data_IF_515835555927
#
_entry.id   IF_515835555927
#
_cell.length_a   1.000
_cell.length_b   1.000
_cell.length_c   1.000
_cell.angle_alpha   90.00
_cell.angle_beta   90.00
_cell.angle_gamma   90.00
#
_symmetry.space_group_name_H-M   'P 1'
#
loop_
_entity.id
_entity.type
_entity.pdbx_description
1 polymer ?
#
# COMPACT_ATOMS: atom_id res chain seq x y z
N UNK A 1 42.98 -10.44 -17.75
CA UNK A 1 41.78 -10.84 -18.62
C UNK A 1 41.18 -11.19 -17.31
N UNK A 2 40.56 -10.39 -16.66
CA UNK A 2 39.10 -10.64 -16.00
C UNK A 2 38.25 -9.90 -16.36
N UNK A 3 36.83 -10.68 -17.05
CA UNK A 3 35.50 -10.18 -17.30
C UNK A 3 35.34 -9.98 -16.16
N UNK A 4 34.00 -8.92 -16.17
CA UNK A 4 33.26 -8.68 -14.90
C UNK A 4 32.04 -8.82 -14.92
N UNK A 5 31.44 -9.89 -14.83
CA UNK A 5 29.79 -10.27 -15.21
C UNK A 5 28.72 -8.93 -14.34
N UNK A 6 28.15 -7.79 -14.27
CA UNK A 6 27.37 -6.81 -13.74
C UNK A 6 26.20 -7.74 -14.56
N UNK A 7 25.49 -7.48 -13.47
CA UNK A 7 23.87 -6.99 -13.72
C UNK A 7 22.92 -8.27 -13.68
N UNK A 8 22.29 -8.69 -12.71
CA UNK A 8 20.59 -9.21 -12.42
C UNK A 8 20.32 -8.86 -10.98
N UNK A 9 20.19 -7.23 -10.80
CA UNK A 9 19.56 -6.90 -9.75
C UNK A 9 18.41 -5.44 -10.16
N UNK A 10 18.33 -5.40 -11.37
CA UNK A 10 17.03 -4.17 -11.65
C UNK A 10 15.69 -4.86 -11.63
N UNK A 11 15.22 -6.00 -12.07
CA UNK A 11 14.16 -6.23 -12.74
C UNK A 11 12.69 -6.55 -11.71
N UNK A 12 12.78 -6.30 -10.55
CA UNK A 12 11.98 -6.47 -9.75
C UNK A 12 11.02 -5.22 -8.92
N UNK A 13 11.94 -4.19 -9.03
CA UNK A 13 10.83 -3.23 -8.93
C UNK A 13 10.04 -2.33 -9.81
N UNK A 14 10.02 -2.59 -11.33
CA UNK A 14 9.91 -1.88 -12.48
C UNK A 14 8.49 -2.96 -12.56
N UNK A 15 7.93 -3.66 -11.94
CA UNK A 15 6.65 -4.56 -12.53
C UNK A 15 5.67 -4.07 -11.35
N UNK A 16 5.90 -3.65 -10.20
CA UNK A 16 4.49 -3.35 -9.70
C UNK A 16 4.23 -1.77 -9.59
N UNK A 17 4.93 -1.64 -10.57
CA UNK A 17 4.28 0.58 -11.07
C UNK A 17 3.69 0.06 -11.92
N UNK A 18 3.90 -0.86 -13.17
CA UNK A 18 4.04 -1.56 -14.37
C UNK A 18 1.84 -1.86 -13.79
N UNK A 19 1.62 -2.84 -13.26
CA UNK A 19 0.48 -3.29 -13.15
C UNK A 19 -0.45 -2.10 -12.91
N UNK A 20 -0.45 -1.24 -12.11
CA UNK A 20 -1.57 -0.29 -11.67
C UNK A 20 -1.36 1.05 -12.56
N UNK A 21 0.03 1.04 -13.28
CA UNK A 21 -0.09 1.90 -14.51
C UNK A 21 -0.54 1.46 -15.77
N UNK A 22 -0.35 0.10 -16.17
CA UNK A 22 -0.73 -0.79 -17.06
C UNK A 22 -2.38 -0.68 -17.68
N UNK A 23 -3.50 -0.69 -16.50
CA UNK A 23 -4.70 -0.57 -17.72
C UNK A 23 -4.96 1.25 -17.72
N UNK A 24 -4.18 2.25 -16.61
CA UNK A 24 -4.06 3.41 -17.18
C UNK A 24 -3.45 3.49 -19.12
N UNK A 25 -2.04 2.49 -18.88
CA UNK A 25 -1.39 2.58 -20.15
C UNK A 25 -2.17 1.96 -21.23
N UNK A 26 -2.81 1.07 -21.12
CA UNK A 26 -3.70 0.50 -21.94
C UNK A 26 -4.72 1.11 -22.47
N UNK A 27 -5.62 1.78 -22.10
CA UNK A 27 -6.78 2.59 -22.72
C UNK A 27 -5.61 4.03 -23.08
N UNK A 28 -4.62 5.20 -22.04
CA UNK A 28 -3.64 5.63 -22.40
C UNK A 28 -2.79 5.81 -24.16
N UNK A 29 -2.46 4.77 -23.91
CA UNK A 29 -1.62 4.23 -25.43
C UNK A 29 -2.48 4.34 -26.43
N UNK A 30 -4.01 3.39 -26.16
CA UNK A 30 -4.73 4.07 -27.77
C UNK A 30 -4.98 5.41 -27.50
N UNK A 31 -5.52 6.31 -26.71
CA UNK A 31 -5.65 7.36 -27.04
C UNK A 31 -4.30 8.40 -27.69
N UNK A 32 -3.18 8.20 -27.38
CA UNK A 32 -1.82 8.35 -27.72
C UNK A 32 -1.76 8.36 -29.00
N UNK A 33 -1.98 6.75 -29.23
CA UNK A 33 -2.38 6.42 -30.89
C UNK A 33 -2.93 6.73 -32.03
N UNK A 34 -4.17 7.18 -31.56
CA UNK A 34 -5.06 7.79 -31.60
C UNK A 34 -4.56 9.31 -32.48
N UNK A 35 -3.89 10.21 -31.54
CA UNK A 35 -3.83 11.48 -31.21
C UNK A 35 -2.25 11.94 -32.34
N UNK A 36 -1.62 10.79 -31.88
CA UNK A 36 -0.69 10.87 -33.03
C UNK A 36 -1.02 10.89 -34.49
N UNK A 37 -1.89 9.65 -34.64
CA UNK A 37 -2.58 9.52 -36.24
C UNK A 37 -3.42 10.81 -36.42
N UNK A 38 -3.59 11.63 -35.80
CA UNK A 38 -4.72 12.43 -36.28
C UNK A 38 -3.77 13.39 -36.54
N UNK A 39 -2.41 13.98 -35.34
CA UNK A 39 -1.53 15.09 -35.64
C UNK A 39 -0.54 13.95 -37.07
N UNK A 40 -0.36 13.55 -37.50
CA UNK A 40 0.00 12.90 -38.71
C UNK A 40 -0.62 13.12 -39.85
N UNK A 41 -1.56 13.30 -40.10
CA UNK A 41 -2.81 13.33 -40.93
C UNK A 41 -2.65 15.06 -40.91
N UNK A 42 -3.41 15.87 -40.01
CA UNK A 42 -3.19 16.94 -39.94
C UNK A 42 -2.03 17.66 -40.38
N UNK A 43 -1.01 17.08 -40.70
CA UNK A 43 0.47 17.48 -41.37
C UNK A 43 0.00 17.46 -42.59
N UNK A 44 0.17 16.08 -42.79
CA UNK A 44 -0.22 15.82 -44.46
C UNK A 44 -1.44 16.50 -45.33
N UNK A 45 -2.63 17.01 -44.31
CA UNK A 45 -3.68 17.65 -45.00
C UNK A 45 -2.85 18.83 -45.05
N UNK A 46 -2.35 19.65 -44.31
CA UNK A 46 -1.42 21.19 -44.35
C UNK A 46 -0.70 20.94 -45.94
N UNK A 47 0.28 19.98 -45.52
CA UNK A 47 1.66 19.89 -47.10
C UNK A 47 0.29 19.80 -48.09
N UNK A 48 -0.94 19.03 -48.30
CA UNK A 48 -1.73 18.91 -49.28
C UNK A 48 -2.60 20.31 -49.59
N UNK A 49 -2.74 21.36 -48.84
CA UNK A 49 -3.28 22.54 -48.77
C UNK A 49 -1.98 23.70 -49.25
N UNK A 50 -0.60 23.60 -48.84
CA UNK A 50 0.41 24.22 -49.03
C UNK A 50 1.30 24.08 -49.96
N UNK A 51 0.88 23.24 -51.21
CA UNK A 51 1.60 23.01 -52.27
C UNK A 51 1.42 22.01 -53.57
N UNK A 52 0.69 22.38 -54.40
CA UNK A 52 0.28 22.06 -55.66
C UNK A 52 -1.18 20.65 -55.66
N UNK A 53 -1.70 21.15 -56.99
CA UNK A 53 -2.31 20.50 -57.21
C UNK A 53 -2.70 18.57 -57.11
N UNK A 54 -3.05 18.27 -56.34
CA UNK A 54 -3.90 17.13 -55.52
C UNK A 54 -4.64 16.91 -56.28
N UNK A 55 -5.07 15.28 -57.20
CA UNK A 55 -6.11 15.11 -57.83
C UNK A 55 -6.93 14.74 -56.31
N UNK A 56 -8.41 15.34 -56.77
CA UNK A 56 -9.02 15.72 -56.28
C UNK A 56 -9.73 14.19 -54.93
N UNK A 57 -9.54 12.95 -55.51
CA UNK A 57 -9.59 12.03 -55.11
C UNK A 57 -8.93 11.39 -54.07
N UNK A 58 -7.56 11.82 -54.03
CA UNK A 58 -6.60 12.00 -52.69
C UNK A 58 -6.79 12.71 -51.55
N UNK A 59 -7.38 13.44 -52.21
CA UNK A 59 -7.70 14.73 -51.19
C UNK A 59 -9.38 14.36 -50.03
N UNK A 60 -9.98 13.84 -50.66
CA UNK A 60 -11.47 13.01 -50.70
C UNK A 60 -11.03 11.86 -49.65
N UNK A 61 -10.10 11.15 -50.29
CA UNK A 61 -9.27 9.95 -49.15
C UNK A 61 -8.53 10.42 -47.71
N UNK A 62 -8.18 11.37 -47.97
CA UNK A 62 -7.30 11.80 -46.30
C UNK A 62 -8.20 12.33 -45.76
N UNK A 63 -8.91 13.33 -46.49
CA UNK A 63 -10.49 13.66 -45.57
C UNK A 63 -11.16 12.35 -44.87
N UNK A 64 -11.88 11.98 -45.26
CA UNK A 64 -12.29 10.26 -44.97
C UNK A 64 -11.39 10.00 -43.92
N UNK A 65 -10.32 9.36 -44.15
CA UNK A 65 -9.73 9.02 -43.33
C UNK A 65 -9.33 9.81 -41.47
N UNK A 66 -9.45 10.92 -42.33
CA UNK A 66 -9.57 11.74 -40.74
C UNK A 66 -10.48 11.78 -40.05
N UNK A 67 -11.74 11.74 -41.07
CA UNK A 67 -12.93 11.46 -40.16
C UNK A 67 -13.32 10.76 -39.31
N UNK A 68 -13.04 9.39 -40.35
CA UNK A 68 -13.47 8.21 -39.54
C UNK A 68 -11.99 8.05 -38.08
N UNK A 69 -11.13 8.50 -38.16
CA UNK A 69 -10.22 8.83 -36.92
C UNK A 69 -10.49 9.73 -35.65
N UNK A 70 -11.56 10.57 -36.02
CA UNK A 70 -11.79 11.96 -35.25
C UNK A 70 -13.13 11.07 -34.44
N UNK A 71 -14.42 9.91 -35.46
CA UNK A 71 -15.11 9.42 -35.02
C UNK A 71 -14.48 8.54 -33.74
N UNK A 72 -13.49 7.57 -34.44
CA UNK A 72 -12.54 6.46 -33.70
C UNK A 72 -12.26 7.14 -32.26
N UNK A 73 -11.52 8.26 -32.65
CA UNK A 73 -11.66 9.26 -30.59
C UNK A 73 -12.41 9.13 -29.93
N UNK A 74 -13.19 10.34 -30.60
CA UNK A 74 -14.82 10.26 -30.17
C UNK A 74 -15.30 9.40 -29.22
N UNK A 75 -15.58 7.94 -30.29
CA UNK A 75 -16.03 6.83 -29.25
C UNK A 75 -15.22 6.50 -28.36
N UNK A 76 -13.57 5.89 -28.65
CA UNK A 76 -12.86 5.82 -27.19
C UNK A 76 -12.87 7.09 -26.19
N UNK A 77 -13.38 7.77 -26.15
CA UNK A 77 -13.37 9.07 -25.12
C UNK A 77 -14.05 8.42 -24.43
N UNK A 78 -15.60 8.49 -25.39
CA UNK A 78 -16.94 8.41 -24.64
C UNK A 78 -17.26 6.69 -23.94
N UNK A 79 -16.34 5.53 -24.12
CA UNK A 79 -16.33 4.11 -23.54
C UNK A 79 -15.25 4.43 -22.15
N UNK A 80 -14.09 5.82 -22.37
CA UNK A 80 -13.15 5.54 -20.95
C UNK A 80 -14.09 6.44 -20.19
N UNK A 81 -15.25 7.51 -20.56
CA UNK A 81 -15.77 8.34 -19.64
C UNK A 81 -16.38 7.57 -18.63
N UNK A 82 -17.68 6.58 -19.44
CA UNK A 82 -18.29 5.63 -19.38
C UNK A 82 -17.83 4.56 -18.46
N UNK A 83 -16.22 3.96 -18.76
CA UNK A 83 -15.94 3.29 -17.71
C UNK A 83 -15.61 3.49 -16.53
N UNK A 84 -14.95 5.06 -16.37
CA UNK A 84 -14.47 5.70 -15.54
C UNK A 84 -16.17 6.18 -14.21
N UNK A 85 -17.27 6.25 -15.00
CA UNK A 85 -18.25 6.86 -14.00
C UNK A 85 -19.00 5.14 -13.49
N UNK A 86 -18.55 4.23 -14.40
CA UNK A 86 -19.22 2.76 -13.93
C UNK A 86 -18.24 2.59 -12.59
N UNK A 87 -17.06 2.48 -12.41
CA UNK A 87 -15.83 2.57 -11.54
C UNK A 87 -15.99 3.59 -10.17
N UNK A 88 -16.34 5.18 -10.41
CA UNK A 88 -16.89 5.89 -9.70
C UNK A 88 -17.98 5.54 -9.08
N UNK A 89 -19.45 4.81 -9.61
CA UNK A 89 -20.17 4.08 -8.62
C UNK A 89 -20.11 2.82 -7.74
N UNK A 90 -19.17 1.35 -8.65
CA UNK A 90 -19.35 0.48 -8.42
C UNK A 90 -17.93 0.84 -6.80
N UNK A 91 -16.89 1.01 -7.16
CA UNK A 91 -16.01 0.74 -5.97
C UNK A 91 -16.57 1.34 -4.69
N UNK A 92 -17.90 2.28 -4.53
CA UNK A 92 -18.26 2.32 -2.99
C UNK A 92 -19.31 1.52 -2.38
N UNK A 93 -20.09 0.95 -3.64
CA UNK A 93 -20.58 -0.03 -3.53
C UNK A 93 -20.14 -1.21 -2.71
N UNK A 94 -19.24 -1.45 -3.70
CA UNK A 94 -18.34 -3.16 -2.94
C UNK A 94 -17.18 -2.65 -1.82
N UNK A 95 -17.12 -1.16 -1.04
CA UNK A 95 -16.64 -1.01 0.11
C UNK A 95 -17.52 -0.96 0.78
N UNK A 96 -18.77 -0.44 1.04
CA UNK A 96 -20.11 -1.33 2.02
C UNK A 96 -20.72 -2.29 2.22
N UNK A 97 -20.24 -2.99 0.77
CA UNK A 97 -20.45 -4.71 1.10
C UNK A 97 -19.18 -4.53 1.89
N UNK A 98 -18.21 -4.61 1.79
CA UNK A 98 -17.26 -5.03 2.61
C UNK A 98 -17.28 -4.61 4.08
N UNK A 99 -17.50 -3.23 4.26
CA UNK A 99 -17.81 -3.16 5.96
C UNK A 99 -19.03 -3.59 6.41
N UNK A 100 -20.06 -4.38 5.68
CA UNK A 100 -21.12 -5.23 6.21
C UNK A 100 -20.81 -6.58 6.33
N UNK A 101 -20.21 -7.18 5.70
CA UNK A 101 -18.79 -8.09 6.11
C UNK A 101 -17.98 -8.01 7.56
N UNK A 102 -17.42 -7.44 7.14
CA UNK A 102 -16.65 -7.01 8.21
C UNK A 102 -17.32 -6.87 9.41
N UNK A 103 -18.72 -5.96 9.95
CA UNK A 103 -19.28 -5.96 11.07
C UNK A 103 -19.81 -7.21 11.32
N UNK A 104 -20.40 -8.01 10.00
CA UNK A 104 -21.03 -9.65 10.53
C UNK A 104 -20.27 -10.63 11.44
N UNK A 105 -18.48 -10.03 10.66
CA UNK A 105 -18.17 -11.30 11.05
C UNK A 105 -17.42 -10.99 12.35
N UNK A 106 -17.03 -9.73 13.42
CA UNK A 106 -16.54 -9.41 14.48
C UNK A 106 -17.64 -8.98 15.12
N UNK A 107 -19.28 -8.87 15.10
CA UNK A 107 -19.95 -8.60 15.69
C UNK A 107 -20.49 -9.44 17.33
N UNK A 108 -20.15 -10.89 16.97
CA UNK A 108 -19.83 -11.90 18.16
C UNK A 108 -18.51 -11.37 19.37
N UNK A 109 -17.90 -11.07 18.79
CA UNK A 109 -16.59 -10.20 19.32
C UNK A 109 -16.85 -9.40 20.02
N UNK A 110 -17.17 -8.29 19.64
CA UNK A 110 -17.56 -7.02 19.81
C UNK A 110 -18.63 -6.84 20.98
N UNK A 111 -19.30 -7.73 20.89
CA UNK A 111 -20.27 -8.44 21.86
C UNK A 111 -20.32 -8.79 23.18
N UNK A 112 -18.77 -9.26 23.52
CA UNK A 112 -18.50 -9.79 24.59
C UNK A 112 -17.06 -8.54 25.22
N UNK A 113 -17.42 -7.11 24.28
CA UNK A 113 -16.77 -5.78 24.95
C UNK A 113 -15.54 -5.81 24.24
N UNK A 114 -15.22 -6.78 23.40
CA UNK A 114 -14.04 -6.62 22.97
C UNK A 114 -13.44 -5.78 21.33
N UNK A 115 -12.66 -4.58 21.65
CA UNK A 115 -12.47 -3.91 20.51
C UNK A 115 -11.98 -4.13 18.94
N UNK A 116 -12.92 -4.33 18.18
CA UNK A 116 -12.00 -4.61 16.44
C UNK A 116 -12.38 -3.67 15.67
N UNK A 117 -10.70 -3.22 15.13
CA UNK A 117 -11.19 -2.12 13.81
C UNK A 117 -10.14 -2.77 12.98
N UNK A 118 -10.60 -2.85 11.84
CA UNK A 118 -10.71 -3.50 10.44
C UNK A 118 -10.67 -2.04 9.41
N UNK A 119 -9.56 -2.40 8.36
CA UNK A 119 -9.40 -1.33 7.48
C UNK A 119 -8.45 -2.25 6.25
N UNK A 120 -9.27 -1.68 5.13
CA UNK A 120 -9.03 -2.68 3.91
C UNK A 120 -9.19 -1.57 3.22
N UNK A 121 -7.71 -1.42 2.09
CA UNK A 121 -7.99 -0.47 1.11
C UNK A 121 -6.99 -1.35 -0.52
N UNK A 122 -8.11 -1.47 -1.37
CA UNK A 122 -7.17 -1.44 -2.80
C UNK A 122 -6.47 -0.36 -2.93
N UNK A 123 -5.19 -1.04 -3.57
CA UNK A 123 -4.07 -0.56 -4.08
C UNK A 123 -4.20 0.13 -5.48
N UNK A 124 -5.30 -0.42 -6.01
CA UNK A 124 -5.54 -0.23 -7.56
C UNK A 124 -6.25 1.61 -7.65
N UNK A 125 -7.53 1.67 -6.71
CA UNK A 125 -8.46 2.25 -7.13
C UNK A 125 -8.37 3.84 -5.72
N UNK A 126 -7.39 2.72 -4.85
CA UNK A 126 -7.57 3.63 -3.17
C UNK A 126 -8.76 3.47 -3.06
N UNK A 127 -10.20 2.60 -3.04
CA UNK A 127 -11.02 2.87 -2.40
C UNK A 127 -10.84 1.73 -1.20
N UNK A 128 -11.49 2.48 0.05
CA UNK A 128 -11.31 1.53 1.00
C UNK A 128 -12.56 1.41 1.94
N UNK A 129 -12.30 0.71 2.84
CA UNK A 129 -13.56 0.41 3.99
C UNK A 129 -13.39 0.11 5.16
N UNK A 130 -13.95 0.68 6.05
CA UNK A 130 -13.32 1.38 7.84
C UNK A 130 -14.31 0.24 8.65
N UNK A 131 -13.70 -0.36 9.75
CA UNK A 131 -15.32 -0.85 10.59
C UNK A 131 -14.27 -0.63 11.80
N UNK A 132 -14.43 0.56 12.66
CA UNK A 132 -13.89 1.30 14.02
C UNK A 132 -12.78 1.69 13.31
N UNK A 133 -12.87 3.10 14.06
CA UNK A 133 -11.85 4.18 13.65
C UNK A 133 -11.22 4.68 14.98
N UNK A 134 -11.42 3.81 15.92
CA UNK A 134 -11.11 4.51 17.52
C UNK A 134 -9.02 4.12 17.54
N UNK A 135 -8.74 4.80 18.30
CA UNK A 135 -6.86 4.32 18.04
C UNK A 135 -6.87 3.21 19.17
N UNK A 136 -6.37 2.70 18.91
CA UNK A 136 -5.88 0.90 20.19
C UNK A 136 -4.46 1.04 20.65
N UNK A 137 -4.57 0.00 21.31
CA UNK A 137 -2.62 0.14 21.82
C UNK A 137 -1.86 -0.66 20.23
N UNK A 138 -1.47 -0.14 20.56
CA UNK A 138 -0.25 0.17 18.85
C UNK A 138 0.13 -1.77 18.97
N UNK A 139 0.81 -2.74 20.17
CA UNK A 139 1.92 -2.72 20.18
C UNK A 139 3.26 -3.13 19.43
N UNK A 140 3.56 -3.99 18.72
CA UNK A 140 5.07 -4.15 17.78
C UNK A 140 4.35 -3.20 16.68
N UNK A 141 3.27 -3.02 15.94
CA UNK A 141 3.15 -2.43 14.73
C UNK A 141 3.26 -1.00 15.22
N UNK A 142 3.90 0.07 16.44
CA UNK A 142 4.59 1.01 16.46
C UNK A 142 5.91 0.96 15.79
N UNK A 143 6.40 -0.25 15.32
CA UNK A 143 7.58 -0.25 14.55
C UNK A 143 7.78 0.21 13.10
N UNK A 144 6.63 0.11 12.36
CA UNK A 144 5.94 0.47 11.34
C UNK A 144 7.07 2.33 11.23
N UNK A 145 6.48 3.06 11.96
CA UNK A 145 6.70 4.33 12.15
C UNK A 145 7.88 4.24 12.76
N UNK A 146 8.74 3.32 13.68
CA UNK A 146 10.00 3.46 13.55
C UNK A 146 11.03 3.27 12.74
N UNK A 147 10.26 2.06 11.97
CA UNK A 147 10.79 1.72 10.58
C UNK A 147 11.17 3.29 9.53
N UNK A 148 10.07 4.02 9.57
CA UNK A 148 9.41 5.33 8.71
C UNK A 148 10.36 6.44 9.29
N UNK A 149 10.39 6.34 10.24
CA UNK A 149 11.13 7.92 10.43
C UNK A 149 12.64 7.31 10.48
N UNK A 150 13.10 6.23 10.73
CA UNK A 150 14.82 5.54 10.44
C UNK A 150 14.86 6.18 9.00
N UNK A 151 14.28 5.20 7.99
CA UNK A 151 14.42 5.80 6.50
C UNK A 151 14.31 7.30 6.81
N UNK A 152 13.31 7.85 6.65
CA UNK A 152 13.44 9.16 6.70
C UNK A 152 14.79 10.10 6.74
N UNK A 153 15.35 9.51 7.92
CA UNK A 153 16.67 9.93 8.45
C UNK A 153 17.82 9.23 8.08
N UNK A 154 17.89 8.28 7.08
CA UNK A 154 18.85 7.09 6.96
C UNK A 154 19.96 7.63 6.43
N UNK A 155 20.86 8.33 5.56
CA UNK A 155 22.09 8.75 5.38
C UNK A 155 22.64 9.18 6.53
N UNK A 156 21.81 10.58 7.49
CA UNK A 156 22.57 11.26 8.42
C UNK A 156 22.67 10.23 9.71
N UNK A 157 21.61 8.90 10.04
CA UNK A 157 22.01 7.60 10.89
C UNK A 157 23.39 7.19 10.66
N UNK A 158 23.45 6.75 8.64
CA UNK A 158 24.08 5.89 8.61
C UNK A 158 25.89 6.82 8.50
N UNK A 159 25.54 7.44 8.15
CA UNK A 159 26.99 8.46 8.66
C UNK A 159 27.47 8.00 10.20
N UNK A 160 26.34 8.82 11.33
CA UNK A 160 26.87 8.15 11.95
C UNK A 160 27.02 6.87 13.14
N UNK A 161 26.00 6.43 12.64
CA UNK A 161 26.03 5.03 13.39
C UNK A 161 26.50 3.32 12.18
N UNK A 162 26.68 3.66 10.92
CA UNK A 162 27.20 3.06 10.19
C UNK A 162 25.76 2.18 9.63
N UNK A 163 26.21 2.60 8.28
CA UNK A 163 24.65 1.64 7.02
C UNK A 163 24.28 -0.03 7.27
N UNK A 164 25.73 -0.71 7.89
CA UNK A 164 25.40 -2.17 7.83
C UNK A 164 24.52 -2.27 9.26
N UNK A 165 24.74 -1.63 10.53
CA UNK A 165 24.28 -1.81 11.36
C UNK A 165 22.83 -1.43 11.58
N UNK A 166 22.34 0.00 11.16
CA UNK A 166 20.83 0.12 10.71
C UNK A 166 20.21 -1.18 10.05
N UNK A 167 20.51 -1.49 8.94
CA UNK A 167 20.46 -2.41 7.85
C UNK A 167 20.03 -4.31 8.92
N UNK A 168 21.19 -4.02 9.65
CA UNK A 168 21.01 -5.32 10.91
C UNK A 168 20.04 -4.83 11.48
N UNK A 169 19.68 -3.58 12.00
CA UNK A 169 18.68 -3.59 13.23
C UNK A 169 17.00 -3.37 12.44
N UNK A 170 17.05 -2.67 11.95
CA UNK A 170 15.97 -2.74 11.19
C UNK A 170 15.18 -4.33 10.39
N UNK A 171 16.17 -5.03 9.87
CA UNK A 171 15.86 -6.70 9.62
C UNK A 171 15.34 -7.16 10.64
N UNK A 172 15.87 -7.39 12.16
CA UNK A 172 15.59 -7.74 13.52
C UNK A 172 13.94 -7.22 14.01
N UNK A 173 13.99 -6.19 13.30
CA UNK A 173 12.75 -5.26 14.58
C UNK A 173 12.06 -5.41 13.34
N UNK A 174 11.64 -5.57 12.12
CA UNK A 174 10.52 -5.66 11.45
C UNK A 174 10.33 -7.56 10.71
N UNK A 175 11.26 -7.87 10.45
CA UNK A 175 11.18 -9.87 9.93
C UNK A 175 10.88 -10.56 11.76
N UNK A 176 11.36 -10.43 12.41
CA UNK A 176 11.19 -11.11 13.91
C UNK A 176 10.65 -10.32 15.03
N UNK A 177 10.24 -9.19 14.77
CA UNK A 177 9.56 -8.37 15.44
C UNK A 177 10.68 -8.21 16.77
N UNK A 178 12.04 -7.92 16.85
CA UNK A 178 13.00 -8.01 18.03
C UNK A 178 12.53 -6.50 18.26
N UNK A 179 12.60 -6.22 20.17
CA UNK A 179 11.96 -5.08 20.60
C UNK A 179 13.48 -4.57 20.71
N UNK A 180 14.13 -4.78 21.37
CA UNK A 180 15.96 -4.32 21.14
C UNK A 180 16.96 -3.67 20.12
N UNK A 181 16.05 -4.27 19.11
CA UNK A 181 16.49 -3.64 17.76
C UNK A 181 15.13 -2.14 17.79
N UNK A 182 14.29 -2.26 17.86
CA UNK A 182 13.68 -1.38 18.18
C UNK A 182 14.19 -0.10 18.61
N UNK A 183 14.33 -0.60 20.06
CA UNK A 183 14.51 0.28 21.15
C UNK A 183 15.93 1.12 20.73
N UNK A 184 16.83 0.17 20.29
CA UNK A 184 18.02 1.01 19.77
C UNK A 184 18.34 1.78 18.56
N UNK A 185 17.33 1.82 17.72
CA UNK A 185 16.52 2.45 16.56
C UNK A 185 16.12 3.84 16.95
N UNK A 186 15.17 3.42 18.14
CA UNK A 186 14.34 4.62 18.87
C UNK A 186 15.75 5.93 19.24
N UNK A 187 16.53 5.00 19.99
CA UNK A 187 17.44 5.99 20.68
C UNK A 187 18.25 6.48 19.73
N UNK A 188 19.07 5.90 18.34
CA UNK A 188 19.61 6.48 17.61
C UNK A 188 19.03 7.50 16.93
N UNK A 189 17.38 7.91 16.88
CA UNK A 189 17.12 9.02 16.17
C UNK A 189 16.74 9.86 17.35
N UNK A 190 17.10 9.14 18.64
CA UNK A 190 17.34 11.01 19.71
C UNK A 190 18.90 10.84 19.73
N UNK A 191 19.55 10.71 18.56
CA UNK A 191 21.20 11.04 19.65
C UNK A 191 21.51 10.15 20.20
N UNK A 192 20.66 9.26 21.22
CA UNK A 192 21.24 8.45 22.23
C UNK A 192 20.14 8.44 23.24
N UNK A 193 19.17 9.39 23.09
CA UNK A 193 18.17 9.40 24.21
C UNK A 193 16.95 9.05 23.77
N UNK A 194 16.31 8.51 24.98
CA UNK A 194 14.81 7.52 24.55
C UNK A 194 13.89 8.73 24.51
N UNK A 195 13.75 9.57 25.14
CA UNK A 195 12.91 10.49 24.99
C UNK A 195 12.88 10.96 23.92
N UNK A 196 13.88 11.41 23.37
CA UNK A 196 14.12 12.43 22.06
C UNK A 196 14.11 11.22 21.01
N UNK A 197 14.47 9.90 20.84
CA UNK A 197 13.97 8.85 19.86
C UNK A 197 12.19 9.25 19.74
N UNK A 198 11.99 8.64 20.79
CA UNK A 198 10.05 8.49 21.10
C UNK A 198 9.97 9.43 20.50
N UNK A 199 10.17 10.91 20.62
CA UNK A 199 9.63 12.47 19.87
C UNK A 199 9.78 12.49 18.55
N UNK A 200 10.90 12.16 17.88
CA UNK A 200 11.48 12.30 16.39
C UNK A 200 10.15 11.06 15.73
N UNK A 201 10.08 10.28 16.43
CA UNK A 201 8.29 8.87 16.05
C UNK A 201 7.47 9.13 15.85
N UNK A 202 7.41 10.40 16.92
CA UNK A 202 6.19 11.31 17.23
C UNK A 202 6.11 12.76 16.19
N UNK A 203 7.01 13.29 15.80
CA UNK A 203 7.33 13.99 14.87
C UNK A 203 6.56 13.72 13.47
N UNK A 204 7.47 12.33 13.03
CA UNK A 204 7.21 12.08 11.95
C UNK A 204 5.96 11.40 11.40
N UNK A 205 4.76 10.87 12.90
CA UNK A 205 3.67 10.41 12.68
C UNK A 205 2.70 11.62 12.34
N UNK A 206 3.00 12.68 13.23
CA UNK A 206 2.44 14.07 12.86
C UNK A 206 2.43 14.61 11.35
N UNK A 207 3.59 14.54 10.70
CA UNK A 207 4.38 15.42 9.47
C UNK A 207 3.75 14.00 7.86
N UNK A 208 3.92 12.82 8.48
CA UNK A 208 3.28 12.54 7.49
C UNK A 208 1.42 12.07 7.54
N UNK A 209 1.27 12.68 8.71
CA UNK A 209 -0.49 12.40 9.10
C UNK A 209 -1.13 11.10 9.17
N UNK A 210 -0.62 10.57 10.06
CA UNK A 210 -0.65 9.55 11.04
C UNK A 210 -1.00 10.05 12.40
N UNK A 211 -2.27 10.34 12.52
CA UNK A 211 -2.67 11.19 13.38
C UNK A 211 -3.15 10.44 14.65
N UNK A 212 -3.72 9.21 15.13
CA UNK A 212 -3.74 8.37 15.84
C UNK A 212 -2.52 7.49 16.27
N UNK A 213 -1.49 7.81 15.84
CA UNK A 213 -0.26 6.96 15.97
C UNK A 213 0.77 7.46 16.70
N UNK A 214 1.36 7.11 17.76
CA UNK A 214 2.06 7.81 18.75
C UNK A 214 3.32 6.75 19.62
N UNK A 215 4.34 7.36 19.73
CA UNK A 215 5.33 6.22 20.93
C UNK A 215 5.00 7.20 22.04
N UNK A 216 4.58 6.37 22.93
CA UNK A 216 4.29 6.85 24.30
C UNK A 216 5.37 6.22 25.52
N UNK A 217 5.78 4.80 25.47
CA UNK A 217 7.14 4.35 26.11
C UNK A 217 7.97 3.57 25.23
N UNK A 218 9.40 3.33 25.42
CA UNK A 218 10.05 2.24 24.88
C UNK A 218 9.04 0.70 25.19
N UNK A 219 10.25 0.20 23.88
CA UNK A 219 8.84 -1.47 23.98
C UNK A 219 9.73 -2.18 25.05
N UNK A 220 8.89 -2.96 26.15
CA UNK A 220 9.08 -3.92 27.43
C UNK A 220 9.16 -2.90 28.26
N UNK A 221 9.04 -1.59 28.10
CA UNK A 221 8.94 -0.45 29.43
C UNK A 221 7.88 -0.76 29.89
N UNK A 222 7.21 -0.63 31.24
CA UNK A 222 6.32 -0.55 32.08
C UNK A 222 5.25 0.17 31.62
N UNK A 223 3.90 -0.53 31.62
CA UNK A 223 2.75 0.69 30.60
C UNK A 223 2.27 1.50 31.92
N UNK A 224 2.81 1.62 32.70
CA UNK A 224 2.46 3.10 33.80
C UNK A 224 3.52 3.93 33.20
N UNK A 225 4.53 4.14 32.69
CA UNK A 225 5.11 5.26 31.77
C UNK A 225 4.43 5.38 30.48
N UNK A 226 3.16 5.09 29.90
CA UNK A 226 2.78 5.31 28.66
C UNK A 226 2.13 4.26 27.87
N UNK A 227 1.52 4.04 27.05
CA UNK A 227 1.65 3.37 25.68
C UNK A 227 1.62 3.85 24.33
N UNK A 228 2.33 2.62 23.58
CA UNK A 228 1.90 3.18 22.12
C UNK A 228 0.45 3.06 21.17
N UNK A 229 0.08 4.11 20.72
CA UNK A 229 -0.93 4.06 19.90
C UNK A 229 -0.68 3.85 18.75
N UNK A 230 -2.02 3.47 17.79
CA UNK A 230 -2.09 3.42 16.56
C UNK A 230 -3.24 3.19 15.57
N UNK A 231 -4.11 3.60 14.81
CA UNK A 231 -5.60 2.88 13.99
C UNK A 231 -5.34 1.69 13.36
N UNK A 232 -5.80 0.88 12.55
CA UNK A 232 -6.16 0.39 11.54
C UNK A 232 -6.24 1.03 9.89
N UNK A 233 -6.53 2.49 10.12
CA UNK A 233 -6.37 3.55 9.10
C UNK A 233 -5.06 3.88 8.81
N UNK A 234 -4.07 4.68 10.01
CA UNK A 234 -3.08 4.84 10.07
C UNK A 234 -2.05 3.69 9.55
N UNK A 235 -2.22 2.70 10.17
CA UNK A 235 -1.20 1.67 9.51
C UNK A 235 -1.59 1.08 8.19
N UNK A 236 -2.71 1.08 7.86
CA UNK A 236 -2.91 1.17 6.63
C UNK A 236 -2.62 1.92 5.60
N UNK A 237 -2.81 3.98 6.02
CA UNK A 237 -1.76 4.53 5.05
C UNK A 237 -0.82 4.74 4.60
N UNK A 238 -0.12 3.94 5.77
CA UNK A 238 1.17 4.01 6.27
C UNK A 238 1.89 2.63 5.00
N UNK A 239 1.15 2.00 5.31
CA UNK A 239 1.14 0.63 3.89
C UNK A 239 1.55 0.60 2.54
N UNK A 240 0.34 1.79 2.61
CA UNK A 240 -0.36 2.28 1.48
C UNK A 240 0.58 3.12 0.84
N UNK A 241 1.43 3.96 1.53
CA UNK A 241 2.24 5.17 0.72
C UNK A 241 3.45 5.04 0.68
N UNK A 242 3.96 3.29 1.89
CA UNK A 242 5.10 2.85 0.75
C UNK A 242 5.13 1.93 -0.33
N UNK A 243 3.57 1.41 -0.91
CA UNK A 243 3.30 0.78 -2.09
C UNK A 243 3.67 1.33 -3.16
N UNK A 244 3.15 2.95 -2.80
CA UNK A 244 3.50 4.13 -3.55
C UNK A 244 4.50 5.05 -3.96
N UNK A 245 5.39 4.75 -3.45
CA UNK A 245 6.99 4.94 -2.64
C UNK A 245 7.18 6.26 -2.12
N UNK A 246 6.13 6.56 -1.83
CA UNK A 246 6.06 8.18 -0.95
C UNK A 246 6.91 8.17 -0.25
N UNK A 247 7.73 7.15 0.80
CA UNK A 247 8.83 6.99 1.33
C UNK A 247 10.19 7.12 0.96
N UNK A 248 10.64 7.57 1.95
CA UNK A 248 12.05 7.25 1.41
C UNK A 248 12.54 5.89 1.73
N UNK A 249 13.29 5.32 0.74
CA UNK A 249 13.89 3.07 0.58
C UNK A 249 12.19 2.53 0.59
N UNK A 250 11.52 3.22 0.31
CA UNK A 250 9.57 2.16 0.42
C UNK A 250 10.39 0.62 -0.47
N UNK A 251 11.24 0.70 -0.97
CA UNK A 251 11.52 -0.53 -1.63
C UNK A 251 12.38 -1.56 -0.53
N UNK A 252 13.05 -1.07 0.13
CA UNK A 252 13.25 -1.53 1.19
C UNK A 252 12.63 -2.11 1.88
N UNK A 253 11.42 -1.16 2.83
CA UNK A 253 11.01 -1.55 3.67
C UNK A 253 9.78 -2.49 3.25
N UNK A 254 9.41 -2.63 1.49
CA UNK A 254 8.30 -4.09 0.81
C UNK A 254 9.02 -5.32 1.12
N UNK A 255 10.57 -5.23 0.76
CA UNK A 255 11.26 -5.95 1.33
C UNK A 255 11.50 -6.40 2.28
N UNK A 256 11.60 -5.90 3.43
CA UNK A 256 11.59 -5.84 5.41
C UNK A 256 10.13 -6.57 5.68
N UNK A 257 9.01 -6.25 4.92
CA UNK A 257 7.17 -6.57 5.51
C UNK A 257 7.44 -8.11 4.91
N UNK A 258 7.97 -8.84 3.34
CA UNK A 258 7.80 -9.03 2.89
C UNK A 258 9.12 -10.85 3.06
N UNK A 259 9.61 -10.37 4.34
CA UNK A 259 10.44 -11.19 5.03
C UNK A 259 10.27 -11.42 6.33
N UNK A 260 8.45 -10.96 6.73
CA UNK A 260 8.09 -11.23 7.99
C UNK A 260 7.95 -12.65 8.79
N UNK A 261 8.30 -13.22 9.91
CA UNK A 261 8.22 -14.27 10.08
C UNK A 261 7.23 -14.55 10.87
N UNK A 262 6.14 -14.07 10.93
CA UNK A 262 5.31 -14.26 11.88
C UNK A 262 4.27 -13.90 11.14
N UNK A 263 3.95 -14.88 10.60
CA UNK A 263 2.77 -15.27 9.69
C UNK A 263 1.24 -16.11 9.88
N UNK A 264 1.49 -16.52 11.04
CA UNK A 264 -0.07 -16.52 11.93
C UNK A 264 -1.45 -16.05 11.73
N UNK A 265 -1.16 -15.13 11.44
CA UNK A 265 -3.06 -14.07 11.14
C UNK A 265 -3.13 -14.06 9.99
N UNK A 266 -3.05 -12.69 9.56
CA UNK A 266 -3.68 -12.34 8.25
C UNK A 266 -2.85 -13.43 6.69
N UNK A 267 -1.80 -13.34 6.72
CA UNK A 267 -1.25 -14.31 5.96
C UNK A 267 -1.35 -15.69 5.96
N UNK A 268 -2.22 -16.26 7.03
CA UNK A 268 -2.50 -17.08 7.39
C UNK A 268 -3.71 -18.00 6.63
N UNK A 269 -4.77 -16.44 6.48
CA UNK A 269 -6.16 -16.72 5.83
C UNK A 269 -6.19 -16.78 4.16
N UNK A 270 -4.13 -16.37 3.43
CA UNK A 270 -4.27 -16.01 1.75
C UNK A 270 -4.21 -17.68 1.83
N UNK A 271 -4.31 -17.83 0.23
CA UNK A 271 -4.42 -18.66 -0.21
C UNK A 271 -2.48 -18.87 -0.78
N UNK A 272 -2.01 -20.07 -0.45
CA UNK A 272 -0.81 -20.79 -0.67
C UNK A 272 -0.31 -19.93 -2.17
N UNK A 273 0.68 -19.56 -2.32
CA UNK A 273 1.50 -18.84 -3.43
C UNK A 273 1.41 -17.53 -3.76
N UNK A 274 0.74 -17.26 -3.06
CA UNK A 274 -0.01 -15.35 -3.27
C UNK A 274 0.90 -14.75 -2.16
N UNK A 275 1.68 -13.85 -2.23
CA UNK A 275 2.97 -12.97 -1.57
C UNK A 275 2.08 -12.05 -0.72
N UNK A 276 2.60 -12.24 0.20
CA UNK A 276 2.66 -11.12 1.67
C UNK A 276 3.29 -10.40 2.22
N UNK A 277 3.35 -9.28 2.82
CA UNK A 277 4.16 -8.40 3.51
C UNK A 277 3.35 -8.10 5.25
N UNK A 278 3.82 -8.06 5.80
CA UNK A 278 3.30 -8.06 6.93
C UNK A 278 4.19 -7.49 8.05
N UNK A 279 3.28 -6.70 9.03
CA UNK A 279 3.81 -6.49 10.58
C UNK A 279 2.77 -6.52 12.11
N UNK A 280 3.24 -7.88 12.96
CA UNK A 280 2.37 -8.08 13.87
C UNK A 280 2.16 -7.31 14.91
N UNK A 281 1.16 -7.15 15.52
CA UNK A 281 1.11 -7.07 16.60
C UNK A 281 0.78 -7.22 18.06
N UNK A 282 1.70 -7.86 19.50
CA UNK A 282 0.95 -8.58 20.15
C UNK A 282 1.31 -8.13 21.95
N UNK A 283 -0.06 -8.00 22.72
CA UNK A 283 0.32 -7.93 23.96
C UNK A 283 -0.45 -8.81 24.68
N UNK A 284 -0.92 -9.35 26.07
CA UNK A 284 -1.68 -10.39 26.99
C UNK A 284 -2.58 -10.11 26.50
N UNK A 285 -3.74 -8.98 26.21
CA UNK A 285 -4.83 -8.45 25.58
C UNK A 285 -5.14 -7.95 24.16
N UNK A 286 -4.16 -8.02 23.33
CA UNK A 286 -4.25 -7.12 21.98
C UNK A 286 -3.09 -8.78 21.03
N UNK A 287 -4.20 -8.66 19.94
CA UNK A 287 -4.15 -9.60 18.82
C UNK A 287 -4.21 -8.29 17.16
N UNK A 288 -2.88 -7.99 17.10
CA UNK A 288 -2.71 -7.10 15.72
C UNK A 288 -1.98 -7.20 14.42
N UNK A 289 -2.38 -7.08 13.31
CA UNK A 289 -1.92 -7.58 12.02
C UNK A 289 -1.90 -6.38 10.87
N UNK A 290 -0.96 -6.12 9.97
CA UNK A 290 -1.28 -5.14 9.40
C UNK A 290 -0.44 -5.86 8.01
N UNK A 291 -1.29 -6.15 6.87
CA UNK A 291 -0.82 -6.72 5.76
C UNK A 291 -1.21 -5.83 4.21
N UNK A 292 -0.16 -6.14 3.72
CA UNK A 292 -0.50 -5.93 1.87
C UNK A 292 -0.40 -7.38 1.41
N UNK A 293 -1.63 -7.68 0.83
CA UNK A 293 -1.89 -9.24 0.25
C UNK A 293 -1.29 -8.56 -1.40
N UNK A 294 -0.42 -9.49 -1.76
CA UNK A 294 -0.89 -9.66 -3.90
C UNK A 294 -1.23 -9.88 -4.56
N UNK A 295 -2.67 -10.00 -4.33
CA UNK A 295 -3.68 -10.82 -5.00
C UNK A 295 -4.22 -10.42 -6.58
N UNK A 296 -2.81 -10.97 -7.49
CA UNK A 296 -2.83 -10.68 -8.87
C UNK A 296 -3.05 -9.22 -9.14
N UNK A 297 -4.09 -9.48 -9.84
CA UNK A 297 -4.59 -7.94 -10.40
C UNK A 297 -5.44 -6.82 -9.14
N UNK A 298 -6.05 -7.49 -8.31
CA UNK A 298 -6.43 -6.58 -6.65
C UNK A 298 -5.75 -6.50 -5.83
N UNK A 299 -4.50 -6.04 -5.78
CA UNK A 299 -3.85 -6.17 -4.33
C UNK A 299 -4.43 -5.11 -3.75
N UNK A 300 -4.56 -5.72 -2.21
CA UNK A 300 -4.83 -4.45 -1.07
C UNK A 300 -4.16 -4.42 0.13
N UNK A 301 -4.37 -4.06 1.04
CA UNK A 301 -4.04 -3.39 2.20
C UNK A 301 -4.94 -4.05 3.15
N UNK A 302 -4.39 -4.94 4.13
CA UNK A 302 -5.84 -5.17 5.35
C UNK A 302 -4.84 -5.35 6.31
N UNK A 303 -5.51 -4.28 7.48
CA UNK A 303 -5.57 -4.07 8.83
C UNK A 303 -6.40 -4.45 9.52
N UNK A 304 -6.31 -5.25 10.75
CA UNK A 304 -6.60 -5.80 11.65
C UNK A 304 -6.10 -5.46 12.67
N UNK A 305 -7.04 -4.73 13.99
CA UNK A 305 -6.56 -4.42 15.32
C UNK A 305 -7.79 -4.84 16.38
N UNK A 306 -7.29 -5.90 17.14
CA UNK A 306 -7.53 -6.57 18.39
C UNK A 306 -7.44 -5.69 19.75
N UNK A 307 -7.98 -5.44 20.51
CA UNK A 307 -7.79 -4.92 22.00
C UNK A 307 -9.08 -5.10 23.21
N UNK A 308 -7.89 -4.99 24.41
CA UNK A 308 -9.39 -5.76 25.02
C UNK A 308 -10.13 -7.32 25.05
N UNK A 309 -9.13 -8.06 24.42
CA UNK A 309 -9.32 -9.65 24.60
C UNK A 309 -9.73 -10.44 25.70
N UNK A 310 -10.50 -11.33 25.56
CA UNK A 310 -10.39 -12.12 26.67
C UNK A 310 -9.98 -13.15 26.15
N UNK A 311 -9.61 -13.67 25.02
CA UNK A 311 -9.56 -14.99 24.47
C UNK A 311 -8.14 -14.33 23.19
N UNK A 312 -7.58 -14.73 23.06
CA UNK A 312 -6.34 -14.14 22.31
C UNK A 312 -6.20 -15.36 20.80
N UNK A 313 -6.15 -16.64 21.53
CA UNK A 313 -6.11 -17.52 20.49
C UNK A 313 -7.03 -17.59 19.39
N UNK A 314 -8.52 -17.26 19.73
CA UNK A 314 -9.82 -17.36 18.89
C UNK A 314 -9.89 -16.00 18.69
N UNK A 315 -9.00 -15.01 19.29
CA UNK A 315 -8.96 -14.00 18.41
C UNK A 315 -7.84 -13.90 17.09
N UNK A 316 -6.80 -14.88 16.95
CA UNK A 316 -6.48 -15.36 15.73
C UNK A 316 -6.66 -15.96 14.90
N UNK A 317 -7.99 -17.01 15.42
CA UNK A 317 -8.64 -17.77 13.96
C UNK A 317 -9.18 -16.94 13.68
N UNK A 318 -10.23 -15.71 14.37
CA UNK A 318 -10.78 -14.89 13.57
C UNK A 318 -10.29 -13.94 12.29
N UNK A 319 -9.21 -13.74 13.01
CA UNK A 319 -8.28 -12.60 12.00
C UNK A 319 -8.27 -13.26 10.92
N UNK A 320 -7.45 -14.76 11.19
CA UNK A 320 -7.76 -15.82 9.99
C UNK A 320 -8.48 -15.76 8.86
N UNK A 321 -9.45 -16.16 9.57
CA UNK A 321 -11.44 -16.27 9.15
C UNK A 321 -11.54 -15.19 8.31
N UNK A 322 -11.29 -13.94 8.86
CA UNK A 322 -12.09 -12.35 8.22
C UNK A 322 -10.78 -12.50 7.21
N UNK A 323 -9.78 -12.62 7.03
CA UNK A 323 -8.53 -12.73 6.00
C UNK A 323 -8.94 -13.25 5.04
N UNK A 324 -9.65 -14.70 5.08
CA UNK A 324 -9.84 -15.84 3.95
C UNK A 324 -11.11 -15.12 3.25
N UNK A 325 -11.94 -14.75 4.07
CA UNK A 325 -12.99 -14.04 3.47
C UNK A 325 -13.13 -12.63 2.74
N UNK A 326 -11.84 -11.81 3.03
CA UNK A 326 -11.81 -10.59 2.40
C UNK A 326 -11.62 -10.81 1.21
N UNK A 327 -10.06 -11.86 0.84
CA UNK A 327 -9.59 -12.16 -0.23
C UNK A 327 -10.34 -12.77 -0.72
N UNK A 328 -11.54 -13.87 -1.03
CA UNK A 328 -12.54 -14.19 -1.50
C UNK A 328 -13.76 -13.23 -1.99
N UNK A 329 -13.69 -12.13 -1.20
CA UNK A 329 -15.00 -11.21 -1.76
C UNK A 329 -13.90 -10.27 -2.41
N UNK A 330 -12.64 -9.89 -2.67
CA UNK A 330 -12.16 -8.98 -3.41
C UNK A 330 -11.91 -9.81 -4.90
N UNK A 331 -11.62 -11.45 -4.79
CA UNK A 331 -11.77 -12.01 -6.01
C UNK A 331 -13.31 -12.17 -6.36
N UNK A 332 -13.77 -12.27 -6.12
CA UNK A 332 -15.21 -12.49 -6.56
C UNK A 332 -15.65 -11.13 -7.20
N UNK A 333 -15.11 -9.94 -7.10
CA UNK A 333 -15.33 -8.56 -7.94
C UNK A 333 -14.69 -8.82 -8.77
N UNK A 334 -13.57 -9.40 -9.25
CA UNK A 334 -12.95 -9.53 -10.61
C UNK A 334 -13.68 -10.18 -11.62
#
# INVERSE_FOLDING_TARGET
>A
MKKRERGKGKKAGWIYSAVCVGMLLAVGTGWLFLESRCKEIEKQTQEIDAGAVLQKEERKEVLKRRQTLLEEKEEAKTRQEKQQMEEEVRAPLEMAAMEELIQNRIAERTALGEKWNVYVKQLSSGSFAVVGAEKQKAASLIKLYIMGAVYEQYDSLAAQYGAAELDRLLTAMITVSDNDAANELTRMLGGGEETAGMEQVNVYCQEKGYKDSSMGRMLLADSTLGENYTSAEDCGNFLFDVCQGRHPHADQMLNLLKQQQRIGKIPAGIPEGVETGNKTGELADVENDAAIVWAGETPYILCVMADQLTDTQAAREKIVALSSEIYSQIKEGE
#
